data_IF_710534215982
#
_entry.id   IF_710534215982
#
_cell.length_a   1.000
_cell.length_b   1.000
_cell.length_c   1.000
_cell.angle_alpha   90.00
_cell.angle_beta   90.00
_cell.angle_gamma   90.00
#
_symmetry.space_group_name_H-M   'P 1'
#
loop_
_entity.id
_entity.type
_entity.pdbx_description
1 polymer ?
#
# COMPACT_ATOMS: atom_id res chain seq x y z
N UNK A 1 14.24 -22.46 -9.14
CA UNK A 1 13.09 -23.08 -7.80
C UNK A 1 11.80 -22.63 -8.84
N UNK A 2 10.76 -23.44 -8.68
CA UNK A 2 9.64 -23.31 -8.91
C UNK A 2 9.38 -22.71 -7.91
N UNK A 3 9.07 -20.87 -7.45
CA UNK A 3 8.62 -20.52 -6.37
C UNK A 3 6.56 -20.35 -6.19
N UNK A 4 6.03 -20.64 -7.52
CA UNK A 4 4.91 -20.66 -7.24
C UNK A 4 4.52 -22.41 -7.41
N UNK A 5 3.40 -22.37 -6.27
CA UNK A 5 2.09 -23.63 -6.82
C UNK A 5 1.43 -23.67 -7.99
N UNK A 6 0.69 -24.73 -8.81
CA UNK A 6 0.73 -25.36 -9.93
C UNK A 6 0.02 -24.04 -10.54
N UNK A 7 -0.91 -22.95 -10.01
CA UNK A 7 -1.55 -21.81 -10.58
C UNK A 7 -0.73 -20.50 -10.77
N UNK A 8 0.30 -19.91 -10.39
CA UNK A 8 0.76 -19.11 -10.71
C UNK A 8 0.56 -17.98 -9.78
N UNK A 9 0.90 -16.86 -10.37
CA UNK A 9 0.39 -15.13 -9.83
C UNK A 9 -0.95 -14.85 -9.91
N UNK A 10 -1.58 -13.74 -9.48
CA UNK A 10 -3.08 -13.38 -9.57
C UNK A 10 -3.21 -12.89 -10.95
N UNK A 11 -1.92 -12.12 -11.87
CA UNK A 11 -1.95 -11.80 -13.22
C UNK A 11 -2.22 -12.99 -14.08
N UNK A 12 -1.61 -14.50 -13.90
CA UNK A 12 -1.82 -15.68 -14.86
C UNK A 12 -3.21 -16.06 -14.78
N UNK A 13 -4.15 -16.13 -13.20
CA UNK A 13 -5.31 -16.73 -13.04
C UNK A 13 -6.26 -15.42 -13.34
N UNK A 14 -5.63 -14.63 -13.60
CA UNK A 14 -7.05 -13.30 -14.28
C UNK A 14 -6.95 -13.43 -15.70
N UNK A 15 -5.79 -13.45 -16.13
CA UNK A 15 -5.33 -13.35 -17.43
C UNK A 15 -6.17 -14.99 -18.45
N UNK A 16 -6.08 -15.90 -17.35
CA UNK A 16 -6.97 -17.53 -17.78
C UNK A 16 -8.28 -17.34 -17.82
N UNK A 17 -8.55 -16.41 -17.02
CA UNK A 17 -10.22 -16.46 -17.12
C UNK A 17 -10.48 -15.57 -17.89
N UNK A 18 -9.81 -14.25 -18.38
CA UNK A 18 -10.06 -13.38 -19.52
C UNK A 18 -10.22 -14.20 -20.63
N UNK A 19 -9.05 -14.94 -20.86
CA UNK A 19 -8.85 -15.36 -22.03
C UNK A 19 -10.30 -16.61 -22.79
N UNK A 20 -10.35 -17.48 -21.56
CA UNK A 20 -11.56 -18.77 -21.61
C UNK A 20 -12.79 -17.49 -21.98
N UNK A 21 -13.26 -16.60 -21.19
CA UNK A 21 -14.16 -16.07 -21.57
C UNK A 21 -14.49 -15.23 -22.61
N UNK A 22 -13.66 -14.53 -22.97
CA UNK A 22 -13.85 -13.88 -24.21
C UNK A 22 -13.40 -15.00 -25.37
N UNK A 23 -12.86 -15.83 -24.69
CA UNK A 23 -12.97 -16.81 -26.33
C UNK A 23 -14.23 -17.43 -26.56
N UNK A 24 -15.00 -17.59 -25.23
CA UNK A 24 -16.60 -18.19 -25.52
C UNK A 24 -17.40 -17.52 -25.64
N UNK A 25 -17.27 -16.31 -24.97
CA UNK A 25 -18.30 -15.25 -25.55
C UNK A 25 -17.88 -14.74 -27.02
N UNK A 26 -16.48 -14.67 -27.69
CA UNK A 26 -16.73 -14.23 -28.89
C UNK A 26 -16.99 -15.24 -29.99
N UNK A 27 -16.65 -16.62 -29.68
CA UNK A 27 -17.48 -17.42 -30.53
C UNK A 27 -19.29 -17.12 -30.26
N UNK A 28 -20.22 -17.48 -29.21
CA UNK A 28 -21.24 -17.14 -29.15
C UNK A 28 -21.96 -16.28 -29.25
N UNK A 29 -20.80 -14.70 -29.49
CA UNK A 29 -21.23 -13.60 -29.86
C UNK A 29 -21.29 -13.70 -31.57
N UNK A 30 -20.29 -14.16 -32.39
CA UNK A 30 -19.67 -14.75 -33.75
C UNK A 30 -21.46 -15.35 -33.96
N UNK A 31 -21.65 -16.41 -33.54
CA UNK A 31 -22.84 -17.42 -34.10
C UNK A 31 -24.16 -16.55 -33.76
N UNK A 32 -24.21 -15.76 -32.72
CA UNK A 32 -25.50 -15.04 -32.92
C UNK A 32 -25.64 -13.82 -33.91
N UNK A 33 -24.17 -12.86 -34.24
CA UNK A 33 -24.53 -11.96 -35.26
C UNK A 33 -25.04 -12.38 -36.08
N UNK A 34 -23.72 -13.60 -36.97
CA UNK A 34 -24.05 -14.10 -37.85
C UNK A 34 -25.30 -14.38 -37.84
N UNK A 35 -26.49 -15.37 -37.46
CA UNK A 35 -27.63 -15.73 -37.60
C UNK A 35 -28.26 -14.62 -37.41
N UNK A 36 -28.41 -13.90 -36.68
CA UNK A 36 -29.15 -12.70 -36.90
C UNK A 36 -28.85 -12.05 -38.43
N UNK A 37 -28.01 -11.65 -38.85
CA UNK A 37 -27.36 -11.07 -40.26
C UNK A 37 -27.87 -11.60 -41.21
N UNK A 38 -27.82 -13.35 -41.19
CA UNK A 38 -28.29 -14.18 -41.94
C UNK A 38 -29.83 -14.13 -42.13
N UNK A 39 -30.27 -13.90 -41.30
CA UNK A 39 -31.84 -14.10 -40.72
C UNK A 39 -32.55 -12.57 -41.36
N UNK A 40 -31.97 -11.58 -40.99
CA UNK A 40 -31.96 -9.62 -41.46
C UNK A 40 -31.80 -9.98 -43.26
N UNK A 41 -31.20 -10.78 -43.84
CA UNK A 41 -30.52 -10.85 -45.26
C UNK A 41 -31.36 -11.26 -46.38
N UNK A 42 -31.59 -12.85 -45.12
CA UNK A 42 -32.55 -14.21 -45.46
C UNK A 42 -34.39 -13.45 -46.07
N UNK A 43 -34.63 -12.57 -44.85
CA UNK A 43 -36.02 -12.36 -44.38
C UNK A 43 -36.31 -10.72 -44.90
N UNK A 44 -34.82 -9.84 -45.59
CA UNK A 44 -35.62 -8.73 -45.58
C UNK A 44 -36.40 -8.60 -46.54
N UNK A 45 -37.27 -7.04 -46.16
CA UNK A 45 -38.09 -6.56 -47.69
C UNK A 45 -37.77 -6.95 -48.66
N UNK A 46 -38.36 -7.56 -49.10
CA UNK A 46 -38.48 -7.36 -50.80
C UNK A 46 -39.68 -6.83 -51.71
N UNK A 47 -39.87 -5.76 -52.72
CA UNK A 47 -41.12 -5.50 -53.01
C UNK A 47 -41.79 -6.41 -53.93
N UNK A 48 -41.71 -7.90 -53.92
CA UNK A 48 -42.33 -8.83 -54.05
C UNK A 48 -42.81 -9.79 -52.66
N UNK A 49 -44.26 -9.09 -52.34
CA UNK A 49 -44.84 -10.17 -51.16
C UNK A 49 -44.67 -11.32 -51.42
N UNK A 50 -43.98 -12.06 -50.66
CA UNK A 50 -43.71 -13.58 -50.83
C UNK A 50 -45.47 -14.03 -49.89
N UNK A 51 -46.28 -14.97 -50.57
CA UNK A 51 -47.30 -15.51 -50.56
C UNK A 51 -46.80 -16.92 -49.77
N UNK A 52 -46.34 -16.78 -48.26
CA UNK A 52 -46.09 -17.88 -47.53
C UNK A 52 -47.03 -17.64 -46.22
N UNK A 53 -47.46 -18.76 -46.79
CA UNK A 53 -48.97 -19.58 -45.77
C UNK A 53 -48.99 -19.70 -44.26
N UNK A 54 -47.41 -19.76 -43.68
CA UNK A 54 -47.23 -19.62 -42.95
C UNK A 54 -46.99 -18.23 -42.00
N UNK A 55 -47.45 -17.31 -42.49
CA UNK A 55 -47.60 -15.58 -42.17
C UNK A 55 -48.55 -15.77 -41.03
N UNK A 56 -48.39 -14.93 -39.54
CA UNK A 56 -49.58 -14.81 -39.11
C UNK A 56 -50.29 -13.83 -39.72
N UNK A 57 -51.87 -14.19 -39.45
CA UNK A 57 -52.70 -13.06 -40.21
C UNK A 57 -53.26 -12.52 -38.82
N UNK A 58 -53.31 -11.18 -39.05
CA UNK A 58 -54.40 -10.50 -38.09
C UNK A 58 -55.72 -11.11 -37.85
N UNK A 59 -55.56 -10.95 -36.35
CA UNK A 59 -57.13 -12.16 -35.72
C UNK A 59 -57.01 -13.66 -35.73
N UNK A 60 -55.80 -14.39 -36.17
CA UNK A 60 -55.46 -15.52 -35.84
C UNK A 60 -54.54 -15.85 -34.53
N UNK A 61 -55.17 -16.68 -33.72
CA UNK A 61 -53.85 -17.14 -32.68
C UNK A 61 -52.87 -18.10 -33.00
N UNK A 62 -52.03 -17.60 -32.69
CA UNK A 62 -50.63 -18.53 -33.22
C UNK A 62 -50.91 -20.05 -32.54
N UNK A 63 -51.08 -20.56 -33.86
CA UNK A 63 -51.42 -22.62 -32.86
C UNK A 63 -50.13 -22.55 -32.91
N UNK A 64 -49.62 -22.89 -31.42
CA UNK A 64 -47.86 -23.12 -31.22
C UNK A 64 -47.25 -24.24 -31.86
N UNK A 65 -45.90 -23.57 -32.58
CA UNK A 65 -45.48 -24.18 -33.33
C UNK A 65 -44.33 -25.45 -32.57
N UNK A 66 -43.58 -26.37 -33.10
CA UNK A 66 -43.28 -27.00 -32.51
C UNK A 66 -41.73 -26.69 -32.09
N UNK A 67 -41.41 -25.40 -31.51
CA UNK A 67 -40.11 -25.00 -31.23
C UNK A 67 -39.80 -25.16 -29.51
N UNK A 68 -40.58 -25.58 -29.11
CA UNK A 68 -40.51 -25.52 -27.62
C UNK A 68 -39.26 -26.20 -27.51
N UNK A 69 -38.75 -27.54 -27.88
CA UNK A 69 -38.47 -28.70 -27.31
C UNK A 69 -36.84 -28.01 -27.84
N UNK A 70 -36.86 -26.92 -28.66
CA UNK A 70 -35.48 -26.32 -28.67
C UNK A 70 -35.38 -25.35 -28.40
N UNK A 71 -36.58 -24.78 -27.54
CA UNK A 71 -35.95 -23.30 -26.77
C UNK A 71 -35.68 -24.23 -25.49
N UNK A 72 -36.11 -25.77 -24.88
CA UNK A 72 -35.76 -25.63 -23.57
C UNK A 72 -33.92 -26.73 -23.97
N UNK A 73 -34.18 -27.05 -24.85
CA UNK A 73 -32.51 -27.62 -25.22
C UNK A 73 -31.38 -26.84 -25.55
N UNK A 74 -31.95 -25.66 -25.83
CA UNK A 74 -30.81 -24.34 -25.89
C UNK A 74 -30.55 -23.54 -24.58
N UNK A 75 -31.99 -23.29 -23.87
CA UNK A 75 -31.56 -23.07 -22.53
C UNK A 75 -31.48 -23.86 -21.53
N UNK A 76 -31.35 -24.96 -21.41
CA UNK A 76 -30.82 -26.42 -20.94
C UNK A 76 -29.08 -26.48 -21.22
N UNK A 77 -29.01 -26.12 -21.78
CA UNK A 77 -27.37 -26.41 -22.93
C UNK A 77 -26.60 -25.13 -22.36
N UNK A 78 -27.21 -23.84 -22.29
CA UNK A 78 -26.79 -22.43 -21.78
C UNK A 78 -26.77 -22.63 -20.36
N UNK A 79 -27.59 -23.20 -19.43
CA UNK A 79 -27.24 -23.36 -17.98
C UNK A 79 -26.53 -24.10 -17.74
N UNK A 80 -26.39 -25.15 -18.31
CA UNK A 80 -25.26 -26.02 -17.93
C UNK A 80 -23.42 -25.10 -18.15
N UNK A 81 -23.89 -24.70 -19.17
CA UNK A 81 -22.19 -23.50 -19.49
C UNK A 81 -21.82 -22.97 -18.64
N UNK A 82 -23.29 -21.74 -18.52
CA UNK A 82 -22.96 -21.21 -17.42
C UNK A 82 -22.93 -21.13 -15.80
N UNK A 83 -23.24 -22.24 -15.27
CA UNK A 83 -22.61 -22.89 -13.78
C UNK A 83 -21.59 -23.25 -13.74
N UNK A 84 -20.82 -24.55 -15.14
CA UNK A 84 -20.01 -24.37 -14.91
C UNK A 84 -19.36 -23.53 -15.17
N UNK A 85 -18.90 -22.29 -15.49
CA UNK A 85 -18.16 -21.24 -15.72
C UNK A 85 -18.13 -21.02 -14.09
N UNK A 86 -19.27 -20.43 -13.87
CA UNK A 86 -19.70 -19.86 -12.22
C UNK A 86 -18.58 -20.93 -11.38
N UNK A 87 -19.07 -22.05 -11.40
CA UNK A 87 -17.99 -23.13 -10.60
C UNK A 87 -16.58 -23.11 -10.90
N UNK A 88 -16.17 -22.80 -11.82
CA UNK A 88 -15.10 -22.55 -12.22
C UNK A 88 -14.20 -21.49 -12.04
N UNK A 89 -14.82 -20.61 -12.15
CA UNK A 89 -14.43 -18.77 -11.67
C UNK A 89 -14.53 -18.87 -10.15
N UNK A 90 -15.48 -18.92 -9.29
CA UNK A 90 -15.57 -18.98 -8.33
C UNK A 90 -14.53 -19.97 -7.27
N UNK A 91 -14.10 -21.39 -8.01
CA UNK A 91 -12.94 -21.50 -7.31
C UNK A 91 -11.45 -21.25 -7.77
N UNK A 92 -10.78 -20.14 -8.79
CA UNK A 92 -10.11 -19.09 -8.69
C UNK A 92 -10.37 -18.08 -8.03
N UNK A 93 -11.53 -17.61 -7.68
CA UNK A 93 -11.62 -16.58 -6.64
C UNK A 93 -11.44 -16.58 -5.15
N UNK A 94 -11.28 -17.83 -4.82
CA UNK A 94 -11.22 -18.28 -4.02
C UNK A 94 -9.65 -18.72 -3.48
N UNK A 95 -8.98 -19.11 -4.40
CA UNK A 95 -7.04 -18.77 -4.77
C UNK A 95 -6.60 -17.25 -4.53
N UNK A 96 -7.36 -16.49 -5.17
CA UNK A 96 -7.05 -15.19 -4.74
C UNK A 96 -7.29 -14.73 -3.36
N UNK A 97 -8.62 -14.94 -3.19
CA UNK A 97 -8.78 -14.08 -1.41
C UNK A 97 -7.63 -15.21 -0.40
N UNK A 98 -7.69 -16.06 -0.27
CA UNK A 98 -6.59 -16.81 0.42
C UNK A 98 -5.74 -17.70 -0.19
N UNK A 99 -4.52 -17.25 -0.19
CA UNK A 99 -3.26 -17.99 -0.96
C UNK A 99 -2.23 -18.80 0.57
N UNK A 100 -2.51 -18.89 1.61
CA UNK A 100 -2.02 -19.06 3.04
C UNK A 100 -1.67 -20.26 2.98
N UNK A 101 -1.61 -20.99 1.92
CA UNK A 101 -1.15 -22.95 1.82
C UNK A 101 -0.62 -23.02 0.55
N UNK A 102 -0.63 -22.10 0.10
CA UNK A 102 0.46 -22.26 -1.48
C UNK A 102 1.39 -21.57 -1.68
N UNK A 103 2.07 -20.60 -0.99
CA UNK A 103 3.34 -19.92 -1.15
C UNK A 103 4.38 -20.72 -0.77
N UNK A 104 5.47 -21.06 -1.67
CA UNK A 104 7.04 -21.48 -1.25
C UNK A 104 8.01 -20.64 -0.01
N UNK A 105 7.32 -19.26 -0.15
CA UNK A 105 8.16 -18.53 0.58
C UNK A 105 7.20 -18.01 1.67
N UNK A 106 7.90 -17.18 2.74
CA UNK A 106 7.08 -16.17 3.83
C UNK A 106 6.89 -14.84 2.78
N UNK A 107 5.80 -14.28 2.70
CA UNK A 107 4.91 -13.38 2.16
C UNK A 107 5.89 -11.88 3.02
N UNK A 108 6.50 -10.50 2.37
CA UNK A 108 6.51 -9.46 2.89
C UNK A 108 5.18 -9.08 3.43
N UNK A 109 5.37 -8.70 4.33
CA UNK A 109 4.00 -8.10 4.70
C UNK A 109 4.28 -6.50 4.68
N UNK A 110 3.25 -6.03 4.44
CA UNK A 110 3.21 -4.18 4.16
C UNK A 110 2.23 -3.69 4.30
N UNK A 111 2.12 -2.71 5.14
CA UNK A 111 0.55 -1.89 5.87
C UNK A 111 0.75 -0.82 4.70
N UNK A 112 -0.66 -0.57 4.58
CA UNK A 112 -0.82 0.55 3.56
C UNK A 112 -1.98 1.21 3.82
N UNK A 113 -1.96 2.46 4.16
CA UNK A 113 -2.64 3.64 4.57
C UNK A 113 -2.60 4.59 3.29
N UNK A 114 -3.81 4.41 2.95
CA UNK A 114 -4.31 6.13 2.12
C UNK A 114 -4.56 7.34 3.01
N UNK A 115 -4.02 8.35 2.82
CA UNK A 115 -4.46 9.91 3.69
C UNK A 115 -4.34 10.62 2.52
N UNK A 116 -5.42 11.68 2.46
CA UNK A 116 -5.49 12.87 1.58
C UNK A 116 -5.54 12.55 0.31
N UNK A 117 -4.20 12.65 -0.47
CA UNK A 117 -3.62 11.77 -1.90
C UNK A 117 -2.47 11.65 -2.10
N UNK A 118 -1.98 10.59 -1.05
CA UNK A 118 -0.41 9.90 -0.75
C UNK A 118 -0.59 8.71 -0.64
N UNK A 119 -0.10 7.79 -0.72
CA UNK A 119 0.23 6.21 -0.28
C UNK A 119 1.10 6.24 0.59
N UNK A 120 1.35 5.70 1.62
CA UNK A 120 2.28 5.54 3.17
C UNK A 120 2.51 3.79 2.85
N UNK A 121 3.63 3.67 3.46
CA UNK A 121 3.98 2.15 3.30
C UNK A 121 4.78 1.72 4.46
N UNK A 122 4.11 1.27 5.34
CA UNK A 122 4.94 0.51 6.91
C UNK A 122 5.07 -1.06 6.61
N UNK A 123 6.59 -1.31 7.12
CA UNK A 123 7.33 -2.62 6.59
C UNK A 123 7.37 -3.24 8.18
N UNK A 124 7.32 -4.37 8.09
CA UNK A 124 7.18 -5.37 9.40
C UNK A 124 8.31 -4.90 10.37
N UNK A 125 9.56 -4.09 9.61
CA UNK A 125 10.39 -3.97 10.63
C UNK A 125 10.28 -2.51 11.01
N UNK A 126 8.82 -2.02 10.76
CA UNK A 126 8.86 -0.43 11.33
C UNK A 126 9.51 0.58 10.51
N UNK A 127 9.97 0.17 9.69
CA UNK A 127 10.37 1.69 8.58
C UNK A 127 9.17 1.71 7.96
N UNK A 128 9.21 3.23 7.46
CA UNK A 128 8.14 3.32 6.98
C UNK A 128 8.54 4.10 5.19
N UNK A 129 7.73 4.60 4.64
CA UNK A 129 7.99 4.73 2.99
C UNK A 129 6.50 5.77 2.37
N UNK A 130 6.77 7.18 1.76
CA UNK A 130 5.24 8.08 1.05
C UNK A 130 5.87 7.59 -0.36
N UNK A 131 5.00 7.31 -1.32
CA UNK A 131 4.84 6.75 -2.57
C UNK A 131 5.75 6.33 -2.90
N UNK A 132 6.38 5.50 -2.71
CA UNK A 132 7.19 4.64 -3.22
C UNK A 132 6.80 3.03 -2.47
N UNK A 133 6.25 2.02 -2.64
CA UNK A 133 6.53 0.85 -2.31
C UNK A 133 7.68 0.10 -2.67
N UNK A 134 8.79 -0.46 -1.83
CA UNK A 134 9.62 -1.40 -2.24
C UNK A 134 9.18 -2.89 -2.08
N UNK A 135 9.80 -3.68 -3.25
CA UNK A 135 9.21 -5.03 -2.94
C UNK A 135 10.28 -6.11 -3.48
N UNK A 136 10.87 -6.89 -3.24
CA UNK A 136 11.36 -7.68 -3.87
C UNK A 136 10.94 -8.75 -4.78
N UNK A 137 11.51 -8.85 -5.73
CA UNK A 137 11.67 -9.83 -6.89
C UNK A 137 11.25 -11.35 -6.53
N UNK A 138 10.45 -12.20 -7.04
CA UNK A 138 10.06 -13.32 -7.02
C UNK A 138 9.62 -13.48 -5.46
N UNK A 139 8.85 -12.47 -4.95
CA UNK A 139 8.42 -13.34 -3.34
C UNK A 139 7.26 -12.59 -3.52
N UNK A 140 6.24 -13.40 -2.81
CA UNK A 140 4.97 -12.44 -2.11
C UNK A 140 4.95 -11.70 -1.57
N UNK A 141 4.30 -10.60 -1.56
CA UNK A 141 4.00 -9.35 -0.84
C UNK A 141 2.36 -9.77 -0.32
N UNK A 142 2.13 -9.75 0.80
CA UNK A 142 0.44 -9.20 1.70
C UNK A 142 0.83 -8.10 2.30
N UNK A 143 -0.70 -7.82 1.32
CA UNK A 143 -0.61 -5.82 1.46
C UNK A 143 -1.94 -6.05 2.62
N UNK A 144 -1.95 -5.18 4.21
CA UNK A 144 -3.06 -5.03 4.84
C UNK A 144 -3.58 -3.46 4.41
N UNK A 145 -4.59 -3.46 3.39
CA UNK A 145 -4.95 -1.72 3.36
C UNK A 145 -5.74 -1.34 4.08
N UNK A 146 -5.66 0.00 4.52
CA UNK A 146 -6.55 1.01 5.32
C UNK A 146 -6.30 2.42 4.71
N UNK A 147 -7.37 3.32 5.32
CA UNK A 147 -7.27 4.49 5.41
C UNK A 147 -7.29 5.56 6.88
N UNK A 148 -6.34 7.07 6.98
CA UNK A 148 -6.45 7.78 7.92
C UNK A 148 -7.55 8.68 7.62
N UNK A 149 -8.18 8.63 6.07
CA UNK A 149 -9.51 10.18 6.05
C UNK A 149 -10.63 9.82 5.73
N UNK A 150 -10.77 8.93 4.54
CA UNK A 150 -11.88 8.92 3.30
C UNK A 150 -11.66 7.31 2.63
N UNK A 151 -12.51 7.35 2.26
CA UNK A 151 -12.70 6.00 0.98
C UNK A 151 -11.54 5.69 -0.04
N UNK A 152 -10.71 5.34 -0.18
CA UNK A 152 -9.70 5.17 -1.54
C UNK A 152 -10.15 3.89 -1.35
N UNK A 153 -9.07 3.06 -2.87
CA UNK A 153 -9.48 2.14 -3.18
C UNK A 153 -7.84 2.09 -3.62
N UNK A 154 -6.70 1.55 -3.39
CA UNK A 154 -5.29 1.02 -3.74
C UNK A 154 -5.58 -0.08 -4.44
N UNK A 155 -4.96 -0.02 -5.97
CA UNK A 155 -4.80 -0.56 -6.93
C UNK A 155 -3.25 -0.95 -7.44
N UNK A 156 -2.97 -1.78 -8.57
CA UNK A 156 -1.65 -2.08 -9.28
C UNK A 156 -2.49 -2.25 -10.39
N UNK A 157 -2.58 -1.64 -11.41
CA UNK A 157 -3.48 -2.36 -13.05
C UNK A 157 -3.16 -3.98 -13.11
N UNK A 158 -1.19 -3.41 -13.52
CA UNK A 158 -0.71 -4.68 -13.98
C UNK A 158 -0.47 -5.85 -13.26
N UNK A 159 -0.25 -5.76 -12.15
CA UNK A 159 -0.24 -7.29 -11.18
C UNK A 159 -1.69 -7.76 -11.04
N UNK A 160 -3.07 -6.81 -11.22
CA UNK A 160 -4.45 -7.24 -11.01
C UNK A 160 -4.66 -6.81 -9.37
N UNK A 161 -4.12 -6.39 -8.86
CA UNK A 161 -3.94 -5.77 -7.21
C UNK A 161 -5.42 -4.53 -7.47
N UNK A 162 -6.41 -4.54 -6.22
CA UNK A 162 -6.90 -3.79 -5.82
C UNK A 162 -7.91 -4.50 -4.58
N UNK A 163 -7.63 -3.37 -3.39
CA UNK A 163 -8.10 -3.30 -2.35
C UNK A 163 -8.56 -2.08 -1.66
N UNK A 164 -9.49 -2.37 -0.85
CA UNK A 164 -10.49 -1.02 -0.84
C UNK A 164 -10.01 -0.39 0.66
N UNK A 165 -9.24 0.32 0.78
CA UNK A 165 -8.87 1.11 2.05
C UNK A 165 -10.04 2.23 2.28
N UNK A 166 -10.55 1.51 3.80
CA UNK A 166 -11.56 2.07 4.34
C UNK A 166 -11.35 2.69 5.62
N UNK A 167 -11.54 3.89 6.15
CA UNK A 167 -11.45 4.08 7.47
C UNK A 167 -12.09 3.44 8.33
N UNK A 168 -11.04 2.72 9.37
CA UNK A 168 -11.37 1.73 10.55
C UNK A 168 -11.86 0.39 10.41
N UNK A 169 -11.22 0.10 8.67
CA UNK A 169 -11.42 -1.08 8.53
C UNK A 169 -10.72 -1.70 7.21
N UNK A 170 -9.77 -2.90 7.77
CA UNK A 170 -8.85 -3.20 7.19
C UNK A 170 -9.08 -4.83 6.00
N UNK A 171 -8.49 -4.30 4.94
CA UNK A 171 -8.60 -5.33 3.25
C UNK A 171 -7.70 -5.90 3.39
N UNK A 172 -7.40 -7.20 2.95
CA UNK A 172 -6.27 -7.75 2.27
C UNK A 172 -6.14 -8.11 0.94
N UNK A 173 -5.00 -8.13 0.97
CA UNK A 173 -4.45 -8.35 -0.67
C UNK A 173 -3.20 -8.74 -1.02
N UNK A 174 -2.88 -9.74 -2.07
CA UNK A 174 -1.33 -9.69 -2.20
C UNK A 174 -1.12 -9.64 -3.67
N UNK A 175 0.11 -9.53 -4.07
CA UNK A 175 0.72 -9.73 -5.46
C UNK A 175 2.13 -10.30 -5.71
N UNK A 176 3.12 -10.66 -6.54
CA UNK A 176 4.05 -11.22 -6.63
C UNK A 176 4.36 -10.37 -7.94
N UNK A 177 5.91 -10.17 -7.99
CA UNK A 177 6.19 -9.26 -8.94
C UNK A 177 7.66 -10.15 -9.52
N UNK A 178 7.73 -10.96 -10.87
CA UNK A 178 8.88 -11.10 -10.75
C UNK A 178 10.16 -10.51 -11.47
N UNK A 179 9.91 -9.39 -12.34
CA UNK A 179 10.96 -8.96 -12.71
C UNK A 179 11.93 -7.69 -12.24
N UNK A 180 13.07 -8.00 -11.85
CA UNK A 180 13.69 -6.93 -10.62
C UNK A 180 13.76 -5.86 -11.23
N UNK A 181 13.93 -4.62 -11.20
CA UNK A 181 13.90 -3.11 -12.00
C UNK A 181 12.84 -3.16 -12.41
N UNK A 182 11.37 -3.47 -12.22
CA UNK A 182 10.41 -3.65 -13.13
C UNK A 182 9.78 -1.58 -12.02
N UNK A 183 9.09 -1.17 -12.42
CA UNK A 183 8.36 -0.49 -11.58
C UNK A 183 6.43 -0.39 -12.18
N UNK A 184 5.93 -0.34 -11.37
CA UNK A 184 4.86 -0.73 -11.63
C UNK A 184 4.18 0.49 -10.76
N UNK A 185 3.25 1.11 -11.13
CA UNK A 185 2.40 2.34 -11.16
C UNK A 185 0.95 2.28 -10.15
N UNK A 186 0.92 2.53 -8.90
CA UNK A 186 -0.14 2.83 -8.16
C UNK A 186 -1.35 3.48 -7.91
N UNK A 187 -2.27 3.55 -8.11
CA UNK A 187 -3.34 4.46 -8.37
C UNK A 187 -4.74 3.91 -7.63
N UNK A 188 -5.26 5.24 -7.45
CA UNK A 188 -6.60 5.43 -6.68
C UNK A 188 -7.61 5.47 -7.31
N UNK A 189 -8.67 4.22 -7.18
CA UNK A 189 -9.68 3.64 -8.24
C UNK A 189 -10.82 4.01 -7.77
N UNK A 190 -11.13 5.06 -6.37
CA UNK A 190 -12.13 5.28 -5.81
C UNK A 190 -11.86 6.82 -5.47
N UNK A 191 -13.10 7.55 -5.86
CA UNK A 191 -13.24 8.74 -6.06
C UNK A 191 -12.56 9.58 -4.64
N UNK A 192 -11.78 9.95 -4.34
CA UNK A 192 -11.55 10.47 -3.03
C UNK A 192 -11.38 11.63 -3.03
N UNK A 193 -11.42 12.38 -3.63
CA UNK A 193 -11.50 14.31 -3.40
C UNK A 193 -10.57 14.80 -5.41
N UNK A 194 -10.27 16.14 -4.54
CA UNK A 194 -9.81 17.29 -5.68
C UNK A 194 -9.13 16.66 -6.07
N UNK A 195 -7.55 15.83 -6.07
CA UNK A 195 -6.81 15.54 -6.67
C UNK A 195 -6.52 13.79 -6.79
N UNK A 196 -8.00 13.25 -6.86
CA UNK A 196 -7.75 11.54 -6.95
C UNK A 196 -6.97 11.30 -8.02
N UNK A 197 -7.05 12.23 -9.39
CA UNK A 197 -6.29 11.54 -10.20
C UNK A 197 -4.73 11.68 -10.38
N UNK A 198 -4.38 12.30 -9.11
CA UNK A 198 -2.82 12.47 -8.62
C UNK A 198 -2.60 11.16 -7.82
N UNK A 199 -3.38 11.17 -7.20
CA UNK A 199 -3.45 10.40 -6.02
C UNK A 199 -2.46 8.47 -6.91
N UNK A 200 -1.20 8.74 -6.81
CA UNK A 200 -0.22 7.70 -7.38
C UNK A 200 1.05 7.59 -6.41
N UNK A 201 0.99 6.52 -7.08
CA UNK A 201 2.78 5.83 -5.96
C UNK A 201 3.40 4.76 -7.23
N UNK A 202 4.45 4.24 -7.19
CA UNK A 202 5.20 3.44 -7.53
C UNK A 202 5.65 2.07 -6.50
N UNK A 203 5.13 1.08 -7.24
CA UNK A 203 6.26 -0.13 -6.61
C UNK A 203 7.30 -0.21 -7.27
N UNK A 204 8.31 -0.29 -6.45
CA UNK A 204 9.70 -0.62 -7.57
C UNK A 204 10.17 -1.90 -6.62
N UNK A 205 10.46 -2.88 -7.81
CA UNK A 205 10.76 -4.27 -7.59
C UNK A 205 12.52 -4.50 -7.97
N UNK A 206 13.21 -4.75 -6.36
CA UNK A 206 14.30 -4.81 -6.38
C UNK A 206 15.11 -6.16 -6.17
N UNK A 207 16.05 -6.77 -6.54
CA UNK A 207 17.12 -7.70 -6.56
C UNK A 207 16.50 -8.57 -5.33
N UNK A 208 16.22 -9.50 -4.16
CA UNK A 208 16.33 -9.45 -3.08
C UNK A 208 17.14 -9.45 -2.19
N UNK A 209 18.83 -9.52 -2.89
CA UNK A 209 19.89 -8.86 -1.80
C UNK A 209 19.56 -7.42 -1.73
N UNK A 210 18.95 -6.51 -2.64
CA UNK A 210 19.05 -5.09 -2.57
C UNK A 210 17.62 -4.76 -1.81
N UNK A 211 16.86 -5.61 -1.89
CA UNK A 211 15.61 -5.01 -0.75
C UNK A 211 16.34 -5.05 0.65
N UNK A 212 16.68 -6.32 0.79
CA UNK A 212 17.60 -6.98 2.16
C UNK A 212 18.20 -5.61 2.95
N UNK A 213 19.57 -5.31 1.97
CA UNK A 213 20.42 -4.08 2.19
C UNK A 213 19.17 -2.77 2.26
N UNK A 214 18.45 -2.62 1.25
CA UNK A 214 17.61 -1.54 1.57
C UNK A 214 16.57 -1.28 2.91
N UNK A 215 16.63 -2.28 3.40
CA UNK A 215 15.33 -2.53 4.56
C UNK A 215 16.27 -2.23 6.00
N UNK A 216 17.15 -2.65 5.97
CA UNK A 216 18.52 -2.90 6.79
C UNK A 216 19.23 -0.99 6.97
N UNK A 217 19.54 -0.54 5.81
CA UNK A 217 19.69 0.85 5.54
C UNK A 217 18.74 1.99 6.11
N UNK A 218 17.06 1.50 6.05
CA UNK A 218 16.38 2.44 6.78
C UNK A 218 16.11 2.69 7.94
N UNK A 219 16.57 2.29 9.08
CA UNK A 219 16.86 2.32 10.55
C UNK A 219 18.07 2.80 10.59
N UNK A 220 18.25 4.27 10.73
CA UNK A 220 19.72 5.14 11.19
C UNK A 220 19.26 6.37 12.08
N UNK A 221 20.18 6.03 13.19
CA UNK A 221 20.32 7.17 14.03
C UNK A 221 21.69 8.12 14.07
N UNK A 222 21.96 9.40 13.48
CA UNK A 222 22.94 9.97 13.58
C UNK A 222 22.66 10.84 14.77
N UNK A 223 23.44 10.80 15.58
CA UNK A 223 23.68 11.50 16.93
C UNK A 223 24.98 12.76 16.97
N UNK A 224 24.55 13.92 17.12
CA UNK A 224 26.06 14.84 17.18
C UNK A 224 25.47 15.83 18.56
N UNK A 225 26.85 15.95 19.26
CA UNK A 225 26.96 16.35 20.51
C UNK A 225 28.37 17.52 20.37
N UNK A 226 27.12 18.95 20.24
CA UNK A 226 28.04 19.81 20.32
C UNK A 226 27.83 20.71 21.73
N UNK A 227 28.64 21.95 21.77
CA UNK A 227 28.58 22.98 22.83
C UNK A 227 27.97 23.88 22.74
N UNK A 228 27.61 24.53 23.43
CA UNK A 228 26.37 26.33 23.37
C UNK A 228 27.35 26.98 22.40
N UNK A 229 28.46 27.17 21.68
CA UNK A 229 28.89 28.09 21.00
C UNK A 229 28.71 27.06 19.52
N UNK A 230 28.38 26.04 19.32
CA UNK A 230 28.00 25.15 18.20
C UNK A 230 29.35 24.38 17.79
N UNK A 231 30.09 24.56 18.32
CA UNK A 231 31.21 24.02 18.03
C UNK A 231 31.03 22.13 18.45
N UNK A 232 31.35 21.19 17.76
CA UNK A 232 31.27 19.79 17.91
C UNK A 232 32.12 19.93 18.70
N UNK A 233 32.31 18.64 19.64
CA UNK A 233 32.57 18.25 20.76
C UNK A 233 34.05 17.41 19.92
N UNK A 234 35.21 17.83 19.89
CA UNK A 234 36.18 17.06 19.09
C UNK A 234 37.44 16.60 20.10
N UNK A 235 37.93 17.00 21.20
CA UNK A 235 38.70 16.66 22.19
C UNK A 235 38.21 15.49 23.59
N UNK A 236 36.95 14.80 23.01
CA UNK A 236 36.41 14.06 24.29
C UNK A 236 38.08 12.90 24.31
N UNK A 237 37.81 12.55 25.56
CA UNK A 237 38.94 11.03 25.58
C UNK A 237 37.42 9.87 25.57
N UNK A 238 38.44 8.79 25.81
CA UNK A 238 37.69 7.43 25.45
C UNK A 238 36.89 7.01 26.44
N UNK A 239 36.77 7.76 27.81
CA UNK A 239 36.01 8.03 28.88
C UNK A 239 35.10 9.09 29.04
N UNK A 240 35.01 9.91 28.59
CA UNK A 240 34.13 10.92 28.94
C UNK A 240 32.44 11.34 29.25
N UNK A 241 31.99 10.72 27.94
CA UNK A 241 30.66 9.79 28.01
C UNK A 241 30.21 8.59 27.59
N UNK A 242 29.01 8.32 27.88
CA UNK A 242 28.25 6.96 26.67
C UNK A 242 26.98 7.35 26.07
N UNK A 243 26.52 6.86 25.20
CA UNK A 243 25.00 7.20 24.73
C UNK A 243 24.47 5.83 24.84
N UNK A 244 23.56 5.51 25.21
CA UNK A 244 22.74 4.76 25.24
C UNK A 244 21.37 4.75 23.99
N UNK A 245 20.80 3.96 23.53
CA UNK A 245 19.50 3.83 23.21
C UNK A 245 18.71 2.77 23.19
N UNK A 246 17.25 3.01 23.63
CA UNK A 246 17.03 1.43 23.92
C UNK A 246 15.58 1.44 23.52
N UNK A 247 15.16 0.44 22.72
CA UNK A 247 13.64 0.10 22.30
C UNK A 247 13.05 0.53 23.30
N UNK A 248 11.57 1.51 23.29
CA UNK A 248 10.40 1.67 24.44
C UNK A 248 9.89 0.17 24.41
N UNK A 249 9.73 -0.45 23.53
CA UNK A 249 9.12 -1.73 24.00
C UNK A 249 9.71 -3.33 23.63
N UNK A 250 11.24 -2.73 23.73
CA UNK A 250 12.40 -4.08 23.77
C UNK A 250 12.54 -5.36 24.58
N UNK A 251 11.09 -5.68 25.69
CA UNK A 251 11.02 -6.21 26.38
C UNK A 251 9.68 -7.24 25.49
N UNK A 252 9.25 -6.47 24.33
CA UNK A 252 8.33 -7.35 23.52
C UNK A 252 9.13 -8.40 22.30
N UNK A 253 10.39 -8.00 22.06
CA UNK A 253 10.94 -8.41 20.64
C UNK A 253 11.73 -9.59 21.19
N UNK A 254 12.16 -10.40 20.49
CA UNK A 254 13.31 -11.56 20.57
C UNK A 254 14.74 -11.07 21.05
N UNK A 255 14.89 -10.07 19.91
CA UNK A 255 16.29 -9.41 19.61
C UNK A 255 16.49 -8.47 21.21
N UNK A 256 17.66 -8.09 20.95
CA UNK A 256 17.79 -7.30 22.12
C UNK A 256 18.41 -5.62 21.26
N UNK A 257 17.25 -4.87 21.26
CA UNK A 257 16.86 -3.95 20.98
C UNK A 257 17.85 -2.57 21.62
N UNK A 258 19.44 -2.49 22.04
CA UNK A 258 19.67 -1.78 22.96
C UNK A 258 20.86 -1.49 22.17
N UNK A 259 21.78 -0.28 22.04
CA UNK A 259 22.39 0.41 21.49
C UNK A 259 23.43 1.08 22.20
N UNK A 260 24.57 0.67 22.55
CA UNK A 260 25.90 1.91 23.13
C UNK A 260 26.81 2.09 22.60
N UNK A 261 27.13 3.27 22.68
CA UNK A 261 28.32 4.21 21.91
C UNK A 261 29.18 5.00 22.60
N UNK A 262 30.28 4.32 22.50
CA UNK A 262 31.43 5.11 23.71
C UNK A 262 31.89 6.35 23.32
N UNK A 263 32.11 7.70 24.02
CA UNK A 263 32.99 8.06 23.39
C UNK A 263 34.13 8.31 22.44
N UNK A 264 34.95 7.12 22.14
CA UNK A 264 35.93 7.05 20.97
C UNK A 264 35.53 6.77 19.86
N UNK A 265 33.49 6.09 19.92
CA UNK A 265 33.18 6.00 18.22
C UNK A 265 32.83 7.05 17.83
N UNK A 266 32.75 8.39 18.66
CA UNK A 266 32.72 9.44 17.91
C UNK A 266 33.36 10.07 16.71
N UNK A 267 33.02 10.58 15.66
CA UNK A 267 33.99 11.01 14.76
C UNK A 267 33.48 12.16 14.61
N UNK A 268 34.60 13.74 15.18
CA UNK A 268 33.88 15.30 15.02
C UNK A 268 33.30 15.56 15.62
N UNK A 269 32.52 14.77 17.16
CA UNK A 269 31.48 14.84 17.48
C UNK A 269 30.40 14.20 17.13
N UNK A 270 30.23 13.35 16.11
CA UNK A 270 28.83 12.74 15.41
C UNK A 270 28.98 11.49 15.75
N UNK A 271 28.19 10.31 15.75
CA UNK A 271 28.35 8.91 15.62
C UNK A 271 27.05 8.53 14.79
N UNK A 272 27.10 7.89 14.35
CA UNK A 272 26.00 7.00 13.60
C UNK A 272 26.10 5.51 14.19
N UNK A 273 24.18 5.43 14.10
CA UNK A 273 23.93 4.17 14.94
C UNK A 273 23.16 3.25 13.70
N UNK A 274 23.98 2.47 13.11
CA UNK A 274 23.33 1.53 11.75
C UNK A 274 23.05 0.54 12.26
N UNK A 275 22.32 -0.54 11.26
CA UNK A 275 21.77 -1.99 11.47
C UNK A 275 20.71 -1.69 12.85
N UNK A 276 20.08 -0.50 12.77
CA UNK A 276 18.90 -0.78 13.99
C UNK A 276 17.51 -1.56 13.27
N UNK A 277 17.38 -2.53 14.20
CA UNK A 277 16.56 -3.68 13.79
C UNK A 277 15.20 -3.41 13.31
N UNK A 278 14.94 -2.77 14.21
CA UNK A 278 13.23 -2.24 14.30
C UNK A 278 13.10 -0.68 14.44
N UNK A 279 11.89 -0.35 14.03
CA UNK A 279 11.47 1.48 13.93
C UNK A 279 10.34 1.15 15.16
N UNK A 280 10.23 2.23 15.24
CA UNK A 280 9.53 2.50 16.70
C UNK A 280 10.43 3.74 17.67
N UNK A 281 9.72 3.68 18.84
CA UNK A 281 10.23 4.75 19.61
C UNK A 281 11.49 4.43 20.65
N UNK A 282 12.25 4.72 20.80
CA UNK A 282 13.67 4.81 20.99
C UNK A 282 13.96 6.02 22.57
N UNK A 283 14.22 5.37 23.87
CA UNK A 283 14.26 6.22 24.82
C UNK A 283 16.06 6.59 24.83
N UNK A 284 16.34 7.39 24.79
CA UNK A 284 18.03 7.92 24.55
C UNK A 284 18.67 8.49 25.87
N UNK A 285 19.89 8.03 26.50
CA UNK A 285 20.39 8.32 27.35
C UNK A 285 21.92 8.91 27.00
N UNK A 286 22.64 9.65 26.93
CA UNK A 286 24.03 10.34 27.45
C UNK A 286 24.06 11.03 28.44
N UNK A 287 25.00 9.79 29.11
CA UNK A 287 25.44 9.74 30.32
C UNK A 287 27.12 10.25 30.24
N UNK A 288 27.34 11.37 31.20
CA UNK A 288 29.03 11.86 31.09
C UNK A 288 29.48 11.17 32.32
N UNK A 289 30.29 10.70 32.10
CA UNK A 289 31.40 10.32 33.31
C UNK A 289 32.13 10.98 34.56
N UNK A 290 32.53 12.15 34.31
CA UNK A 290 32.39 12.99 35.05
C UNK A 290 31.59 14.17 34.95
N UNK A 291 31.46 14.65 36.80
CA UNK A 291 30.35 15.38 36.89
C UNK A 291 30.79 17.30 36.11
N UNK A 292 30.95 17.34 35.34
CA UNK A 292 31.17 18.49 34.13
C UNK A 292 29.64 18.58 33.75
N UNK A 293 29.54 17.83 32.96
CA UNK A 293 27.96 17.85 32.10
C UNK A 293 26.71 17.29 32.77
N UNK A 294 25.26 17.68 32.95
CA UNK A 294 24.02 16.97 32.74
C UNK A 294 24.24 15.59 32.13
N UNK A 295 22.96 14.69 32.39
CA UNK A 295 22.48 13.87 31.89
C UNK A 295 21.55 14.19 30.90
N UNK A 296 21.65 13.62 29.92
CA UNK A 296 20.31 14.34 29.03
C UNK A 296 19.56 12.72 28.59
N UNK A 297 18.73 12.84 28.83
CA UNK A 297 17.41 11.96 28.36
C UNK A 297 16.62 12.42 27.46
N UNK A 298 15.87 12.07 26.32
CA UNK A 298 15.16 12.21 25.37
C UNK A 298 14.60 10.96 24.61
N UNK A 299 13.72 11.22 23.78
CA UNK A 299 13.18 9.94 23.75
C UNK A 299 12.69 10.57 21.76
N UNK A 300 13.46 9.29 21.17
CA UNK A 300 13.35 9.55 19.12
C UNK A 300 12.56 8.75 18.61
N UNK A 301 11.85 9.21 17.78
CA UNK A 301 11.18 8.31 16.73
C UNK A 301 11.95 7.65 15.54
N UNK A 302 12.22 6.71 15.42
CA UNK A 302 13.05 6.11 13.96
C UNK A 302 12.23 5.06 13.42
N UNK A 303 11.45 5.84 11.93
CA UNK A 303 10.85 4.84 11.07
C UNK A 303 11.57 5.10 10.05
N UNK A 304 12.47 6.25 9.95
CA UNK A 304 13.33 6.54 8.74
C UNK A 304 14.78 6.85 9.27
N UNK A 305 15.65 7.22 8.15
CA UNK A 305 16.79 7.92 8.63
C UNK A 305 16.58 9.27 9.59
N UNK A 306 16.97 9.11 10.72
CA UNK A 306 16.83 9.86 11.91
C UNK A 306 18.37 10.81 12.20
N UNK A 307 18.21 11.80 12.42
CA UNK A 307 19.35 12.70 13.29
C UNK A 307 19.15 13.89 13.82
N UNK A 308 19.54 13.38 15.22
CA UNK A 308 19.45 14.43 16.16
C UNK A 308 20.63 14.97 16.87
N UNK A 309 20.70 16.21 17.43
CA UNK A 309 22.21 16.86 17.69
C UNK A 309 21.82 17.51 18.78
N UNK A 310 22.29 17.48 20.02
CA UNK A 310 22.23 17.77 21.78
C UNK A 310 23.14 18.71 21.93
N UNK A 311 22.76 19.70 22.56
CA UNK A 311 24.14 20.84 23.07
C UNK A 311 24.09 20.46 24.58
N UNK A 312 25.48 20.24 24.88
CA UNK A 312 26.25 20.28 26.20
C UNK A 312 26.26 21.78 27.17
N UNK A 313 25.70 21.98 28.43
CA UNK A 313 26.25 23.19 28.88
C UNK A 313 27.24 23.33 29.75
N UNK A 314 27.49 23.66 30.88
CA UNK A 314 28.45 23.49 31.81
C UNK A 314 27.53 23.53 33.48
N UNK A 315 27.67 21.96 33.98
CA UNK A 315 26.62 22.25 35.12
C UNK A 315 26.78 23.06 36.29
N UNK A 316 27.06 24.17 35.86
CA UNK A 316 27.48 25.24 37.31
C UNK A 316 27.10 26.78 36.66
N UNK A 317 26.05 26.84 35.98
CA UNK A 317 25.43 27.98 35.76
C UNK A 317 23.84 27.70 35.74
N UNK A 318 23.09 27.63 37.03
CA UNK A 318 22.06 27.93 37.15
C UNK A 318 21.48 29.02 36.27
N UNK A 319 20.70 28.71 35.68
CA UNK A 319 19.96 28.73 34.47
C UNK A 319 18.65 28.63 34.71
N UNK A 320 17.65 28.65 35.50
CA UNK A 320 16.31 28.24 35.06
C UNK A 320 15.62 28.56 33.65
N UNK A 321 15.68 27.82 33.03
CA UNK A 321 14.95 27.54 31.83
C UNK A 321 14.31 26.31 31.22
N UNK A 322 12.69 26.43 31.93
CA UNK A 322 12.30 24.95 31.17
C UNK A 322 11.81 25.44 29.83
N UNK A 323 12.56 24.79 28.36
CA UNK A 323 12.01 24.96 27.21
C UNK A 323 12.72 23.82 26.73
N UNK A 324 12.31 22.41 26.90
CA UNK A 324 11.89 22.11 25.79
C UNK A 324 10.09 21.06 25.57
N UNK A 325 9.38 22.10 24.98
CA UNK A 325 7.89 21.75 24.61
C UNK A 325 7.72 22.26 23.90
N UNK A 326 7.81 21.70 22.05
CA UNK A 326 7.01 22.43 21.43
C UNK A 326 5.88 21.99 21.12
N UNK A 327 5.20 23.24 21.75
CA UNK A 327 3.74 23.57 21.95
C UNK A 327 3.60 24.69 20.76
N UNK A 328 2.84 23.84 19.97
CA UNK A 328 2.03 24.69 18.66
C UNK A 328 0.89 25.13 18.59
N UNK A 329 1.42 26.60 19.26
CA UNK A 329 0.07 27.57 19.83
C UNK A 329 -0.62 28.18 18.21
N UNK A 330 -1.82 28.17 17.98
CA UNK A 330 -2.15 28.79 16.50
C UNK A 330 -2.48 30.42 16.69
N UNK A 331 -2.08 31.08 16.12
CA UNK A 331 -2.31 32.39 16.53
C UNK A 331 -3.44 32.79 16.62
N UNK A 332 -4.87 33.37 17.08
CA UNK A 332 -6.18 33.28 17.17
C UNK A 332 -5.42 35.11 17.50
N UNK A 333 -5.81 35.95 16.25
CA UNK A 333 -5.57 37.46 16.15
C UNK A 333 -7.03 37.67 16.23
N UNK A 334 -7.93 37.88 17.49
CA UNK A 334 -8.98 38.71 17.37
C UNK A 334 -8.49 40.44 17.80
N UNK A 335 -8.30 41.11 16.57
CA UNK A 335 -9.15 42.50 16.20
C UNK A 335 -10.32 42.76 16.55
N UNK A 336 -10.50 43.34 17.43
CA UNK A 336 -11.65 44.31 17.90
C UNK A 336 -11.29 45.97 17.30
N UNK A 337 -11.89 46.78 16.83
CA UNK A 337 -12.03 48.00 15.91
C UNK A 337 -13.64 48.35 16.02
N UNK A 338 -13.78 49.31 16.51
CA UNK A 338 -15.71 50.21 16.51
C UNK A 338 -15.43 50.53 15.21
N UNK A 339 -17.22 51.31 15.17
CA UNK A 339 -17.78 52.02 14.57
C UNK A 339 -17.87 51.96 12.97
N UNK A 340 -19.15 52.05 12.64
CA UNK A 340 -20.27 53.11 12.67
C UNK A 340 -20.76 52.96 11.04
N UNK A 341 -22.01 53.56 11.26
CA UNK A 341 -23.24 53.53 10.57
C UNK A 341 -23.76 52.71 9.13
N UNK A 342 -25.49 52.42 9.34
CA UNK A 342 -25.94 52.60 8.53
C UNK A 342 -26.83 51.79 7.28
N UNK A 343 -27.95 51.40 7.44
CA UNK A 343 -28.43 51.56 6.09
C UNK A 343 -29.50 50.56 5.74
N UNK A 344 -31.04 50.85 6.37
CA UNK A 344 -31.98 49.93 5.71
C UNK A 344 -31.91 49.13 4.29
N UNK A 345 -32.44 47.67 3.94
CA UNK A 345 -33.91 47.32 3.46
C UNK A 345 -33.74 46.16 3.31
#
# INVERSE_FOLDING_TARGET
>A
MQVLGERGTRVDVFEGIFMVFLALGTLVGVVVVAYTLYNAYKYRDTDERKDDESLPTLGELPTGGKGGKKLFLSFGISAIIVISLVVWTYGMLLYVEDPDDEFDQDPVEIDVEGDGFAWHFEYANGAEATGTMNVPADQPVAIEVTSGDVWHTFGISDLRVKADAIPGEYDDTWFMAEEAGAQHEIECFELCGDFHTQMTGTVNVMEQDEFETWLDDQLTLDVTIETEDGEAITNVTDEDFQLEIVHQDNDEYDADLEYTRDASDFEDGSVTIDEIEQGGEYDLTITFEDDDFETIEDTVGITDPASETYTVGDADEDTDDDANGTENEADDDETDDEDDDGGEN
#
